data_IF_967807676654
#
_entry.id   IF_967807676654
#
_cell.length_a   1.000
_cell.length_b   1.000
_cell.length_c   1.000
_cell.angle_alpha   90.00
_cell.angle_beta   90.00
_cell.angle_gamma   90.00
#
_symmetry.space_group_name_H-M   'P 1'
#
loop_
_entity.id
_entity.type
_entity.pdbx_description
1 polymer ?
#
# COMPACT_ATOMS: atom_id res chain seq x y z
N UNK A 1 -102.76 6.42 -44.46
CA UNK A 1 -102.11 5.98 -43.39
C UNK A 1 -101.72 4.72 -44.34
N UNK A 2 -101.44 4.80 -45.48
CA UNK A 2 -100.74 3.52 -45.82
C UNK A 2 -99.45 3.09 -46.81
N UNK A 3 -98.53 4.50 -46.38
CA UNK A 3 -97.36 4.18 -47.17
C UNK A 3 -96.29 3.73 -46.07
N UNK A 4 -96.44 3.87 -44.66
CA UNK A 4 -95.50 3.68 -43.54
C UNK A 4 -95.51 2.04 -43.36
N UNK A 5 -96.85 1.49 -43.28
CA UNK A 5 -97.13 0.05 -43.11
C UNK A 5 -96.44 -0.99 -44.23
N UNK A 6 -96.23 -0.32 -45.59
CA UNK A 6 -95.59 -1.15 -46.69
C UNK A 6 -93.61 -1.08 -46.54
N UNK A 7 -93.49 0.37 -46.01
CA UNK A 7 -92.15 0.30 -45.34
C UNK A 7 -91.34 -0.39 -44.62
N UNK A 8 -92.28 -0.35 -43.46
CA UNK A 8 -92.12 -1.97 -42.46
C UNK A 8 -92.10 -3.09 -42.89
N UNK A 9 -92.78 -3.58 -43.97
CA UNK A 9 -93.07 -4.98 -44.06
C UNK A 9 -91.46 -5.40 -45.33
N UNK A 10 -91.07 -4.40 -45.72
CA UNK A 10 -89.85 -4.62 -46.69
C UNK A 10 -88.92 -4.36 -46.05
N UNK A 11 -89.07 -3.72 -44.96
CA UNK A 11 -87.20 -3.92 -43.94
C UNK A 11 -87.39 -5.07 -43.28
N UNK A 12 -88.47 -5.59 -42.25
CA UNK A 12 -88.87 -6.84 -41.92
C UNK A 12 -88.24 -8.11 -42.41
N UNK A 13 -88.74 -7.96 -44.14
CA UNK A 13 -88.65 -9.18 -44.06
C UNK A 13 -86.90 -9.09 -45.21
N UNK A 14 -86.70 -8.02 -44.90
CA UNK A 14 -84.83 -7.86 -45.70
C UNK A 14 -83.91 -7.91 -44.57
N UNK A 15 -84.16 -7.70 -42.99
CA UNK A 15 -83.57 -7.80 -42.17
C UNK A 15 -84.01 -9.44 -41.59
N UNK A 16 -85.12 -9.97 -41.66
CA UNK A 16 -85.14 -11.92 -41.61
C UNK A 16 -83.70 -12.07 -42.56
N UNK A 17 -83.61 -12.03 -43.88
CA UNK A 17 -82.98 -12.20 -45.09
C UNK A 17 -81.66 -11.89 -44.34
N UNK A 18 -80.93 -11.40 -43.80
CA UNK A 18 -79.71 -10.46 -43.16
C UNK A 18 -79.49 -11.59 -42.16
N UNK A 19 -80.31 -11.79 -40.99
CA UNK A 19 -80.45 -12.90 -40.33
C UNK A 19 -79.82 -13.99 -40.44
N UNK A 20 -81.01 -14.52 -41.24
CA UNK A 20 -80.99 -15.63 -41.89
C UNK A 20 -79.47 -16.36 -42.85
N UNK A 21 -78.91 -15.09 -43.58
CA UNK A 21 -77.66 -14.72 -44.08
C UNK A 21 -76.88 -14.81 -43.06
N UNK A 22 -76.72 -14.49 -42.24
CA UNK A 22 -75.55 -14.66 -40.81
C UNK A 22 -75.63 -15.88 -40.44
N UNK A 23 -76.38 -16.48 -39.87
CA UNK A 23 -76.90 -18.31 -39.29
C UNK A 23 -76.52 -18.82 -40.51
N UNK A 24 -76.81 -18.93 -41.50
CA UNK A 24 -76.66 -19.87 -43.11
C UNK A 24 -74.85 -19.62 -43.29
N UNK A 25 -74.55 -18.42 -42.96
CA UNK A 25 -73.09 -17.72 -43.55
C UNK A 25 -72.28 -18.39 -42.21
N UNK A 26 -72.56 -18.52 -41.13
CA UNK A 26 -71.49 -19.58 -40.36
C UNK A 26 -71.01 -20.94 -40.60
N UNK A 27 -71.92 -21.58 -41.64
CA UNK A 27 -71.68 -23.11 -41.70
C UNK A 27 -70.51 -23.11 -42.70
N UNK A 28 -69.36 -21.95 -43.12
CA UNK A 28 -68.38 -22.31 -43.91
C UNK A 28 -67.29 -22.12 -43.26
N UNK A 29 -67.70 -22.14 -42.23
CA UNK A 29 -65.99 -22.43 -41.41
C UNK A 29 -65.55 -23.76 -41.80
N UNK A 30 -64.31 -23.95 -41.94
CA UNK A 30 -64.11 -25.48 -42.49
C UNK A 30 -63.66 -26.24 -40.62
N UNK A 31 -64.57 -26.91 -40.33
CA UNK A 31 -64.78 -27.57 -39.59
C UNK A 31 -63.30 -28.36 -39.08
N UNK A 32 -62.23 -27.84 -37.96
CA UNK A 32 -61.03 -28.43 -37.92
C UNK A 32 -60.69 -29.72 -38.19
N UNK A 33 -60.22 -30.85 -38.40
CA UNK A 33 -59.81 -31.90 -38.85
C UNK A 33 -59.47 -32.50 -37.62
N UNK A 34 -60.11 -33.68 -37.28
CA UNK A 34 -59.41 -34.50 -36.06
C UNK A 34 -57.96 -34.12 -35.91
N UNK A 35 -57.28 -34.32 -37.32
CA UNK A 35 -55.74 -34.73 -37.34
C UNK A 35 -55.06 -33.28 -36.66
N UNK A 36 -55.82 -31.98 -36.80
CA UNK A 36 -54.95 -30.46 -36.61
C UNK A 36 -55.76 -30.71 -34.87
N UNK A 37 -56.59 -31.20 -34.69
CA UNK A 37 -57.06 -31.39 -32.94
C UNK A 37 -56.06 -31.73 -32.29
N UNK A 38 -55.50 -33.17 -32.93
CA UNK A 38 -55.20 -34.13 -32.29
C UNK A 38 -53.54 -33.43 -32.42
N UNK A 39 -52.97 -32.72 -33.02
CA UNK A 39 -51.31 -31.79 -33.30
C UNK A 39 -51.52 -30.96 -32.45
N UNK A 40 -52.51 -30.38 -32.30
CA UNK A 40 -52.70 -29.03 -30.94
C UNK A 40 -53.08 -29.35 -29.89
N UNK A 41 -53.60 -30.55 -29.72
CA UNK A 41 -53.50 -31.19 -28.42
C UNK A 41 -51.54 -31.50 -27.67
N UNK A 42 -50.83 -32.03 -28.96
CA UNK A 42 -49.41 -32.59 -28.35
C UNK A 42 -48.63 -31.57 -28.54
N UNK A 43 -49.04 -30.57 -28.94
CA UNK A 43 -47.95 -29.10 -29.07
C UNK A 43 -48.27 -28.60 -27.30
N UNK A 44 -49.83 -28.95 -27.11
CA UNK A 44 -50.31 -27.82 -25.60
C UNK A 44 -49.22 -28.44 -24.67
N UNK A 45 -49.63 -30.23 -24.94
CA UNK A 45 -48.39 -30.71 -23.80
C UNK A 45 -47.21 -30.66 -24.00
N UNK A 46 -46.19 -30.51 -24.65
CA UNK A 46 -45.27 -30.10 -24.74
C UNK A 46 -44.90 -28.63 -24.26
N UNK A 47 -45.73 -27.29 -24.74
CA UNK A 47 -45.93 -26.52 -24.16
C UNK A 47 -45.76 -26.53 -22.42
N UNK A 48 -46.87 -27.38 -22.11
CA UNK A 48 -47.17 -27.37 -20.52
C UNK A 48 -45.66 -28.16 -19.94
N UNK A 49 -45.10 -29.28 -20.62
CA UNK A 49 -44.35 -29.65 -19.94
C UNK A 49 -42.64 -28.55 -19.79
N UNK A 50 -42.58 -28.10 -21.38
CA UNK A 50 -41.93 -26.70 -20.29
C UNK A 50 -41.84 -26.01 -19.87
N UNK A 51 -43.47 -25.12 -19.61
CA UNK A 51 -43.54 -24.27 -18.60
C UNK A 51 -43.16 -25.02 -17.51
N UNK A 52 -43.31 -26.26 -16.97
CA UNK A 52 -43.51 -27.45 -15.66
C UNK A 52 -41.66 -27.13 -15.43
N UNK A 53 -41.19 -27.44 -16.49
CA UNK A 53 -39.32 -27.10 -16.43
C UNK A 53 -38.79 -26.12 -16.13
N UNK A 54 -39.40 -24.97 -16.78
CA UNK A 54 -39.00 -23.70 -16.61
C UNK A 54 -39.46 -23.39 -15.55
N UNK A 55 -40.34 -24.11 -14.80
CA UNK A 55 -41.06 -23.09 -13.00
C UNK A 55 -40.09 -24.19 -12.56
N UNK A 56 -39.41 -25.06 -12.89
CA UNK A 56 -38.74 -26.16 -11.72
C UNK A 56 -37.26 -25.06 -11.57
N UNK A 57 -36.99 -24.89 -12.50
CA UNK A 57 -35.20 -24.15 -12.91
C UNK A 57 -36.17 -22.57 -12.30
N UNK A 58 -36.55 -21.73 -12.38
CA UNK A 58 -37.19 -20.79 -11.69
C UNK A 58 -36.86 -21.14 -10.24
N UNK A 59 -37.62 -21.90 -9.36
CA UNK A 59 -37.14 -22.30 -8.33
C UNK A 59 -35.48 -22.49 -7.49
N UNK A 60 -35.00 -23.82 -8.43
CA UNK A 60 -33.82 -23.80 -8.46
C UNK A 60 -33.02 -22.50 -8.01
N UNK A 61 -32.91 -21.56 -9.40
CA UNK A 61 -32.30 -20.03 -9.68
C UNK A 61 -32.81 -19.37 -7.87
N UNK A 62 -33.88 -19.07 -7.48
CA UNK A 62 -34.73 -18.43 -6.61
C UNK A 62 -33.73 -18.94 -5.13
N UNK A 63 -33.80 -20.15 -4.43
CA UNK A 63 -32.63 -20.96 -4.14
C UNK A 63 -31.84 -20.42 -3.74
N UNK A 64 -30.65 -20.93 -4.94
CA UNK A 64 -28.75 -20.09 -5.53
C UNK A 64 -28.44 -19.08 -4.98
N UNK A 65 -29.98 -18.09 -5.33
CA UNK A 65 -29.84 -16.77 -4.75
C UNK A 65 -29.86 -16.35 -3.80
N UNK A 66 -30.89 -17.14 -2.57
CA UNK A 66 -31.01 -17.03 -1.37
C UNK A 66 -29.58 -17.63 -0.76
N UNK A 67 -29.01 -18.40 -1.07
CA UNK A 67 -27.76 -19.20 -0.87
C UNK A 67 -26.29 -18.09 -0.84
N UNK A 68 -26.39 -17.18 -2.05
CA UNK A 68 -25.74 -16.38 -2.58
C UNK A 68 -25.36 -15.39 -1.37
N UNK A 69 -26.96 -15.18 -1.09
CA UNK A 69 -27.05 -13.83 -0.22
C UNK A 69 -26.93 -13.77 1.36
N UNK A 70 -26.76 -15.26 1.29
CA UNK A 70 -26.36 -15.63 2.82
C UNK A 70 -24.68 -16.01 2.83
N UNK A 71 -23.91 -16.44 1.58
CA UNK A 71 -22.94 -15.99 1.62
C UNK A 71 -22.40 -14.85 1.66
N UNK A 72 -23.09 -13.79 0.73
CA UNK A 72 -22.61 -12.49 0.70
C UNK A 72 -22.46 -11.83 2.31
N UNK A 73 -23.60 -12.05 3.19
CA UNK A 73 -23.79 -11.65 4.41
C UNK A 73 -22.36 -12.25 5.00
N UNK A 74 -21.63 -13.14 5.26
CA UNK A 74 -21.38 -14.27 5.97
C UNK A 74 -19.77 -13.81 5.53
N UNK A 75 -19.31 -13.41 4.24
CA UNK A 75 -18.28 -12.61 3.58
C UNK A 75 -17.93 -11.06 4.28
N UNK A 76 -18.79 -10.51 4.03
CA UNK A 76 -19.17 -9.04 4.64
C UNK A 76 -18.75 -9.11 5.96
N UNK A 77 -18.83 -10.13 6.73
CA UNK A 77 -19.12 -9.97 8.53
C UNK A 77 -17.59 -10.38 8.51
N UNK A 78 -16.52 -11.10 7.91
CA UNK A 78 -15.60 -11.86 7.94
C UNK A 78 -14.50 -10.84 7.70
N UNK A 79 -15.18 -9.60 6.69
CA UNK A 79 -14.12 -8.68 6.16
C UNK A 79 -14.43 -7.79 6.99
N UNK A 80 -15.19 -7.26 8.38
CA UNK A 80 -15.33 -6.49 9.08
C UNK A 80 -14.40 -7.25 10.41
N UNK A 81 -14.94 -8.30 10.68
CA UNK A 81 -13.84 -8.79 11.47
C UNK A 81 -12.45 -8.92 11.77
N UNK A 82 -11.81 -8.74 10.22
CA UNK A 82 -10.46 -8.96 9.43
C UNK A 82 -9.88 -7.21 9.38
N UNK A 83 -10.72 -6.26 9.43
CA UNK A 83 -10.62 -5.03 9.20
C UNK A 83 -10.32 -4.54 10.74
N UNK A 84 -11.02 -4.79 11.72
CA UNK A 84 -11.22 -4.85 13.01
C UNK A 84 -9.50 -5.36 13.22
N UNK A 85 -9.14 -6.64 13.38
CA UNK A 85 -8.14 -7.40 13.88
C UNK A 85 -6.70 -6.51 13.27
N UNK A 86 -6.74 -6.40 12.06
CA UNK A 86 -5.96 -5.22 11.57
C UNK A 86 -5.84 -4.04 12.25
N UNK A 87 -6.52 -3.08 12.51
CA UNK A 87 -6.71 -1.98 13.39
C UNK A 87 -6.06 -2.22 14.83
N UNK A 88 -6.14 -3.27 15.73
CA UNK A 88 -5.83 -3.81 16.52
C UNK A 88 -4.33 -4.33 16.54
N UNK A 89 -3.88 -4.89 15.68
CA UNK A 89 -2.89 -5.31 15.60
C UNK A 89 -1.85 -4.07 15.31
N UNK A 90 -2.25 -3.26 14.21
CA UNK A 90 -1.05 -2.30 13.84
C UNK A 90 -1.27 -1.25 15.10
N UNK A 91 -2.55 -0.81 15.68
CA UNK A 91 -2.43 -0.14 17.38
C UNK A 91 -1.40 -1.08 18.57
N UNK A 92 -1.69 -1.86 18.20
CA UNK A 92 -0.35 -3.31 18.84
C UNK A 92 0.99 -2.78 18.81
N UNK A 93 1.53 -2.54 17.19
CA UNK A 93 3.19 -2.55 16.58
C UNK A 93 3.02 -1.47 17.01
N UNK A 94 2.60 -0.39 16.81
CA UNK A 94 2.42 1.21 16.51
C UNK A 94 2.86 1.27 18.59
N UNK A 95 2.39 0.93 19.41
CA UNK A 95 2.45 0.71 20.68
C UNK A 95 4.04 0.31 21.24
N UNK A 96 4.17 -1.11 20.90
CA UNK A 96 5.39 -1.91 20.90
C UNK A 96 6.69 -1.10 20.49
N UNK A 97 6.28 -0.21 19.23
CA UNK A 97 7.33 0.17 18.36
C UNK A 97 7.84 1.75 19.06
N UNK A 98 6.77 2.15 20.01
CA UNK A 98 6.78 3.55 20.90
C UNK A 98 7.44 2.93 21.88
N UNK A 99 7.24 2.17 22.74
CA UNK A 99 7.96 1.87 23.61
C UNK A 99 9.00 0.69 23.79
N UNK A 100 9.71 0.15 22.65
CA UNK A 100 11.16 0.00 22.45
C UNK A 100 11.73 1.10 21.89
N UNK A 101 11.93 2.49 21.48
CA UNK A 101 12.08 3.28 20.65
C UNK A 101 12.21 4.48 22.23
N UNK A 102 11.19 4.49 23.25
CA UNK A 102 11.22 4.50 24.53
C UNK A 102 12.60 4.42 25.42
N UNK A 103 12.70 2.69 25.23
CA UNK A 103 13.78 2.03 26.28
C UNK A 103 14.86 2.27 25.36
N UNK A 104 15.57 2.76 23.97
CA UNK A 104 16.42 3.01 23.57
C UNK A 104 17.01 4.39 23.74
N UNK A 105 16.05 5.32 23.87
CA UNK A 105 15.95 6.45 24.69
C UNK A 105 16.80 6.76 25.67
N UNK A 106 15.97 6.28 26.76
CA UNK A 106 16.52 5.33 27.72
C UNK A 106 17.50 5.12 27.83
N UNK A 107 17.79 3.99 27.39
CA UNK A 107 19.67 3.62 27.28
C UNK A 107 20.60 4.63 27.25
N UNK A 108 20.10 5.03 26.44
CA UNK A 108 21.14 6.00 25.15
C UNK A 108 21.28 6.98 26.00
N UNK A 109 20.35 7.91 27.24
CA UNK A 109 20.95 8.44 28.19
C UNK A 109 21.53 8.35 29.77
N UNK A 110 21.08 6.83 29.45
CA UNK A 110 21.99 6.51 31.00
C UNK A 110 23.60 6.38 30.25
N UNK A 111 23.66 5.54 28.96
CA UNK A 111 25.42 5.75 28.49
C UNK A 111 25.96 6.90 28.69
N UNK A 112 25.16 8.04 27.91
CA UNK A 112 25.87 9.34 28.04
C UNK A 112 25.78 9.51 29.43
N UNK A 113 25.46 9.68 30.39
CA UNK A 113 25.70 9.94 31.67
C UNK A 113 26.48 9.43 32.32
N UNK A 114 26.71 7.95 32.19
CA UNK A 114 27.58 6.89 32.40
C UNK A 114 29.19 7.86 32.18
N UNK A 115 29.46 7.83 30.85
CA UNK A 115 30.34 8.76 29.95
C UNK A 115 30.91 10.17 30.24
N UNK A 116 30.21 11.09 30.75
CA UNK A 116 29.99 11.79 31.59
C UNK A 116 30.97 11.83 32.65
N UNK A 117 30.03 11.05 33.65
CA UNK A 117 30.62 10.76 34.82
C UNK A 117 32.27 10.58 35.06
N UNK A 118 32.50 9.11 34.07
CA UNK A 118 33.79 8.62 33.48
C UNK A 118 34.81 9.54 33.40
N UNK A 119 34.36 10.52 32.08
CA UNK A 119 35.41 12.14 32.05
C UNK A 119 35.26 12.82 32.63
N UNK A 120 34.90 13.16 34.03
CA UNK A 120 34.74 13.81 34.89
C UNK A 120 35.42 13.33 36.20
N UNK A 121 35.53 11.77 36.42
CA UNK A 121 36.45 11.31 36.49
C UNK A 121 37.84 11.25 36.68
N UNK A 122 37.88 11.23 34.88
CA UNK A 122 39.61 11.11 34.84
C UNK A 122 39.63 12.56 34.53
N UNK A 123 39.24 13.91 34.56
CA UNK A 123 39.76 14.38 34.35
C UNK A 123 40.34 15.40 35.80
N UNK A 124 39.31 14.65 36.86
CA UNK A 124 39.63 14.94 38.51
C UNK A 124 41.15 14.49 38.58
N UNK A 125 40.94 12.87 38.50
CA UNK A 125 42.69 12.09 38.22
C UNK A 125 44.01 13.19 37.67
N UNK A 126 43.74 13.85 36.52
CA UNK A 126 44.73 14.49 35.94
C UNK A 126 44.84 15.36 36.30
N UNK A 127 44.17 16.39 36.81
CA UNK A 127 44.51 17.26 37.93
C UNK A 127 44.78 17.46 39.05
N UNK A 128 44.73 16.25 39.31
CA UNK A 128 44.81 15.72 40.97
C UNK A 128 46.75 15.60 40.47
N UNK A 129 47.18 14.72 39.56
CA UNK A 129 48.38 14.09 39.05
C UNK A 129 49.04 15.84 38.92
N UNK A 130 48.69 16.76 37.84
CA UNK A 130 49.00 18.15 37.64
C UNK A 130 49.65 18.47 38.81
N UNK A 131 48.54 18.48 39.94
CA UNK A 131 49.01 19.34 40.99
C UNK A 131 49.85 18.60 41.46
N UNK A 132 49.95 17.42 41.64
CA UNK A 132 51.14 16.75 42.80
C UNK A 132 52.16 17.09 41.88
N UNK A 133 52.40 16.99 40.96
CA UNK A 133 53.74 17.45 39.56
C UNK A 133 54.19 18.86 40.09
N UNK A 134 53.44 19.40 40.16
CA UNK A 134 53.40 20.89 40.47
C UNK A 134 54.47 20.95 42.13
N UNK A 135 53.60 20.15 42.59
CA UNK A 135 54.19 20.31 44.10
C UNK A 135 55.28 20.04 44.38
N UNK A 136 55.79 18.52 43.71
CA UNK A 136 57.28 18.18 43.81
C UNK A 136 58.40 18.99 43.19
N UNK A 137 57.71 19.45 41.55
CA UNK A 137 58.47 20.73 41.16
C UNK A 137 58.91 21.89 41.93
N UNK A 138 58.05 22.62 42.69
CA UNK A 138 58.24 23.82 43.61
C UNK A 138 58.83 22.86 44.92
N UNK A 139 58.74 21.81 45.22
CA UNK A 139 59.91 20.98 46.53
C UNK A 139 61.40 21.23 45.74
N UNK A 140 61.35 20.66 44.26
CA UNK A 140 63.36 20.47 44.19
C UNK A 140 63.74 22.05 43.84
N UNK A 141 63.10 23.00 43.72
CA UNK A 141 63.38 24.36 43.64
C UNK A 141 63.79 24.90 44.90
N UNK A 142 63.23 24.81 45.87
CA UNK A 142 63.88 25.17 47.30
C UNK A 142 64.98 24.17 47.65
N UNK A 143 65.50 23.07 47.20
CA UNK A 143 66.80 22.43 47.58
C UNK A 143 67.93 22.91 47.11
N UNK A 144 67.95 23.67 45.47
CA UNK A 144 68.70 24.45 44.93
C UNK A 144 69.41 25.71 45.34
N UNK A 145 68.88 26.25 46.25
CA UNK A 145 69.28 27.53 47.17
C UNK A 145 70.34 27.75 47.55
N UNK A 146 71.72 26.74 47.54
CA UNK A 146 72.48 25.81 48.41
C UNK A 146 73.92 26.15 47.59
N UNK A 147 74.45 26.82 46.52
CA UNK A 147 75.35 26.43 45.85
C UNK A 147 75.84 27.55 44.95
N UNK A 148 77.02 28.25 44.86
CA UNK A 148 77.76 29.45 44.81
C UNK A 148 77.89 29.43 42.77
N UNK A 149 77.60 30.69 42.20
CA UNK A 149 78.36 31.47 41.65
C UNK A 149 79.78 30.89 40.64
N UNK A 150 79.56 31.01 39.45
CA UNK A 150 80.13 31.27 38.71
C UNK A 150 80.57 31.35 37.15
N UNK A 151 80.72 32.53 36.19
CA UNK A 151 81.11 32.27 35.01
C UNK A 151 81.12 31.18 33.87
N UNK A 152 80.91 32.26 32.97
CA UNK A 152 81.74 31.59 31.41
C UNK A 152 80.31 31.49 30.81
N UNK A 153 79.93 32.06 29.70
CA UNK A 153 80.42 32.54 28.21
C UNK A 153 80.35 31.26 27.21
N UNK A 154 79.15 30.84 26.75
CA UNK A 154 79.64 31.08 25.24
C UNK A 154 78.39 30.94 24.15
N UNK A 155 78.56 32.55 23.36
CA UNK A 155 77.37 32.35 22.75
C UNK A 155 77.33 31.69 21.62
N UNK A 156 76.00 31.64 20.96
CA UNK A 156 75.55 31.16 19.52
C UNK A 156 75.95 30.42 18.44
N UNK A 157 75.75 29.46 18.34
CA UNK A 157 75.05 29.44 16.84
C UNK A 157 73.68 28.51 16.59
N UNK A 158 72.68 28.31 15.62
CA UNK A 158 71.47 27.75 15.16
C UNK A 158 71.74 26.97 14.04
N UNK A 159 70.60 26.57 13.74
CA UNK A 159 70.37 25.62 12.60
C UNK A 159 70.67 24.65 12.34
N UNK A 160 70.09 23.73 11.56
CA UNK A 160 68.42 23.39 11.18
C UNK A 160 68.28 22.00 11.06
N UNK A 161 66.49 21.80 10.27
CA UNK A 161 66.03 20.93 9.55
C UNK A 161 65.27 19.80 10.65
N UNK A 162 64.35 19.00 10.87
CA UNK A 162 63.21 19.34 9.87
C UNK A 162 62.09 18.75 10.90
N UNK A 163 61.04 19.76 10.00
CA UNK A 163 59.51 18.78 9.78
C UNK A 163 58.66 19.15 11.07
N UNK A 164 58.05 19.82 11.14
CA UNK A 164 56.74 20.10 11.99
C UNK A 164 55.65 19.55 10.77
N UNK A 165 54.58 18.40 10.99
CA UNK A 165 53.68 18.16 10.37
C UNK A 165 52.27 18.27 11.76
N UNK A 166 52.05 19.34 11.85
CA UNK A 166 50.37 19.57 12.60
C UNK A 166 49.51 19.09 11.45
N UNK A 167 48.37 18.33 11.93
CA UNK A 167 47.12 17.81 11.77
C UNK A 167 46.13 18.61 12.39
N UNK A 168 45.56 19.72 12.52
CA UNK A 168 44.21 20.08 12.94
C UNK A 168 43.54 20.76 11.58
N UNK A 169 42.85 19.98 11.51
CA UNK A 169 41.64 20.02 10.94
C UNK A 169 40.60 19.08 10.92
N UNK A 170 39.26 19.65 11.68
CA UNK A 170 37.74 19.06 11.39
C UNK A 170 37.28 19.54 10.29
N UNK A 171 36.65 18.35 9.58
CA UNK A 171 35.86 18.47 8.33
C UNK A 171 34.65 17.49 8.24
N UNK A 172 33.70 17.05 8.81
CA UNK A 172 32.80 16.07 8.96
C UNK A 172 32.24 15.58 7.11
N UNK A 173 32.94 15.33 6.32
CA UNK A 173 32.24 14.68 5.27
C UNK A 173 31.53 14.00 5.82
N UNK A 174 29.93 13.69 5.12
CA UNK A 174 29.37 12.81 4.88
C UNK A 174 29.63 11.63 4.04
N UNK A 175 29.94 10.28 5.12
CA UNK A 175 30.11 9.04 4.42
C UNK A 175 29.12 8.34 3.66
N UNK A 176 29.71 8.37 2.34
CA UNK A 176 28.87 7.69 1.83
C UNK A 176 28.35 6.21 1.84
N UNK A 177 27.33 5.93 1.66
CA UNK A 177 26.62 4.64 2.36
C UNK A 177 27.36 3.97 1.08
N UNK A 178 28.18 2.08 2.24
CA UNK A 178 28.73 1.21 1.23
C UNK A 178 27.72 0.43 0.79
N UNK A 179 27.29 0.66 -0.29
CA UNK A 179 26.31 -0.17 -1.21
C UNK A 179 26.06 -0.15 -2.14
N UNK A 180 25.37 -1.22 -2.98
CA UNK A 180 25.38 -0.87 -4.99
C UNK A 180 24.29 0.28 -4.74
N UNK A 181 24.82 1.17 -5.82
CA UNK A 181 23.91 2.20 -6.26
C UNK A 181 23.25 2.29 -7.37
N UNK A 182 22.36 2.98 -7.23
CA UNK A 182 21.06 2.41 -8.64
C UNK A 182 20.39 3.70 -8.84
N UNK A 183 19.87 3.91 -10.16
CA UNK A 183 19.28 4.98 -11.04
C UNK A 183 17.83 4.73 -11.19
N UNK A 184 16.89 5.92 -10.20
CA UNK A 184 14.84 5.80 -10.02
C UNK A 184 15.17 6.95 -11.21
N UNK A 185 14.00 6.56 -11.55
CA UNK A 185 13.34 8.05 -12.76
C UNK A 185 12.14 8.93 -11.95
N UNK A 186 12.34 10.04 -12.22
CA UNK A 186 11.08 10.68 -11.65
C UNK A 186 9.81 10.70 -11.91
N UNK A 187 9.77 9.54 -12.91
CA UNK A 187 7.81 8.88 -13.24
C UNK A 187 8.06 7.51 -12.99
N UNK A 188 9.00 6.99 -12.57
CA UNK A 188 9.01 5.51 -12.14
C UNK A 188 8.72 4.84 -10.88
N UNK A 189 8.21 3.87 -10.98
CA UNK A 189 8.43 2.45 -9.92
C UNK A 189 9.16 1.88 -10.10
N UNK A 190 10.30 1.92 -10.67
CA UNK A 190 11.41 0.77 -11.00
C UNK A 190 13.22 1.61 -10.88
N UNK A 191 13.69 0.77 -10.37
CA UNK A 191 15.29 1.11 -10.40
C UNK A 191 15.62 0.34 -11.17
N UNK A 192 17.16 1.10 -11.92
CA UNK A 192 17.74 0.90 -12.83
C UNK A 192 19.68 0.77 -12.41
N UNK A 193 20.16 -0.34 -13.18
CA UNK A 193 21.46 -0.35 -13.14
C UNK A 193 22.53 0.44 -13.43
N UNK A 194 21.46 0.82 -14.36
CA UNK A 194 22.34 1.97 -15.66
C UNK A 194 21.39 3.11 -16.09
N UNK A 195 21.89 4.24 -16.12
CA UNK A 195 21.31 5.38 -16.12
C UNK A 195 20.46 5.02 -17.62
N UNK A 196 21.33 4.78 -18.87
CA UNK A 196 20.27 4.64 -19.86
C UNK A 196 19.55 3.09 -20.45
N UNK A 197 18.49 3.06 -19.98
CA UNK A 197 17.79 1.82 -19.80
C UNK A 197 16.07 1.98 -20.64
N UNK A 198 15.77 1.52 -21.63
CA UNK A 198 15.14 1.62 -22.33
C UNK A 198 14.22 3.22 -22.51
N UNK A 199 13.24 3.62 -22.15
CA UNK A 199 12.67 5.22 -22.51
C UNK A 199 13.02 5.98 -21.12
N UNK A 200 13.49 5.43 -20.41
CA UNK A 200 14.44 6.59 -19.10
C UNK A 200 14.91 7.81 -19.97
N UNK A 201 14.86 8.78 -19.28
CA UNK A 201 15.71 9.96 -19.80
C UNK A 201 16.91 10.08 -18.66
N UNK A 202 18.27 10.19 -18.95
CA UNK A 202 19.11 10.47 -17.81
C UNK A 202 19.70 11.80 -17.23
N UNK A 203 18.61 13.07 -18.21
CA UNK A 203 18.52 13.76 -17.00
C UNK A 203 17.53 14.51 -16.12
N UNK A 204 16.62 13.02 -16.24
CA UNK A 204 16.20 13.09 -15.34
C UNK A 204 16.15 11.72 -13.98
N UNK A 205 17.35 11.36 -13.61
CA UNK A 205 17.28 10.20 -13.08
C UNK A 205 18.18 10.80 -11.80
N UNK A 206 17.82 10.16 -10.35
CA UNK A 206 18.44 10.26 -9.08
C UNK A 206 19.41 9.06 -9.01
N UNK A 207 20.69 9.30 -8.53
CA UNK A 207 21.56 8.19 -8.27
C UNK A 207 21.43 8.10 -6.39
N UNK A 208 20.72 6.79 -5.99
CA UNK A 208 20.55 6.33 -4.58
C UNK A 208 21.11 5.10 -4.30
N UNK A 209 21.33 4.45 -3.15
CA UNK A 209 21.54 3.32 -2.87
C UNK A 209 20.44 2.61 -2.69
N UNK A 210 20.70 1.26 -3.25
CA UNK A 210 19.82 0.54 -3.64
C UNK A 210 18.53 -0.08 -2.45
N UNK A 211 19.10 -0.16 -1.19
CA UNK A 211 18.42 -0.33 0.45
C UNK A 211 17.17 0.91 0.01
N UNK A 212 17.78 2.46 -0.69
CA UNK A 212 17.08 3.57 -0.14
C UNK A 212 15.85 3.20 -1.37
N UNK A 213 16.36 2.59 -2.46
CA UNK A 213 15.23 2.49 -3.09
C UNK A 213 14.28 1.51 -2.95
N UNK A 214 14.77 0.17 -2.60
CA UNK A 214 13.79 -0.65 -2.30
C UNK A 214 13.22 -0.09 -0.84
N UNK A 215 13.36 0.18 0.12
CA UNK A 215 12.84 0.92 0.91
C UNK A 215 11.57 2.13 0.43
N UNK A 216 11.67 3.02 -0.20
CA UNK A 216 10.85 3.87 -1.17
C UNK A 216 9.55 2.91 -2.09
N UNK A 217 9.77 1.47 -1.91
CA UNK A 217 9.05 0.75 -2.67
C UNK A 217 9.59 0.65 -4.48
N UNK A 218 10.58 1.37 -4.89
CA UNK A 218 11.28 1.01 -5.76
C UNK A 218 11.30 -0.63 -6.32
N UNK A 219 10.74 -0.96 -7.43
CA UNK A 219 11.06 -2.65 -7.59
C UNK A 219 12.08 -2.74 -9.12
N UNK A 220 13.10 -3.77 -8.90
CA UNK A 220 14.12 -3.99 -10.23
C UNK A 220 13.29 -3.98 -11.73
N UNK A 221 13.96 -3.17 -12.39
CA UNK A 221 13.94 -3.05 -14.03
C UNK A 221 13.92 -4.21 -14.58
N UNK A 222 13.16 -5.25 -14.73
CA UNK A 222 13.18 -6.66 -15.82
C UNK A 222 14.15 -6.26 -17.01
N UNK A 223 14.45 -4.96 -17.49
CA UNK A 223 15.66 -5.00 -18.55
C UNK A 223 17.15 -4.70 -17.91
N UNK A 224 17.38 -4.46 -16.93
CA UNK A 224 18.85 -4.10 -16.60
C UNK A 224 19.35 -4.64 -15.40
N UNK A 225 18.08 -4.82 -14.08
CA UNK A 225 18.34 -5.89 -13.37
C UNK A 225 17.77 -7.01 -13.66
#
# INVERSE_FOLDING_TARGET
MNKFTSFLKKRKAFVIVALIGIIAGFSLFPNATQEDINKLKAEKTTVLAKIDSSQEELSTLNKDIGDLQEKINQLNDEKQKQDQLLKDTTAKIELKQKEEAEKQRQAEIEKQKQAEAENQKQAEIEKQKQEEAARLAKADSISQSSSNNSSKKSTSNNSSSAKSNSYNSDNPQPSKPVGEMVYITATGKKYHRKNKCGNTNPARTSYIPLSEAESMGYSPCSKCY
#
